data_IF_196149010830
#
_entry.id   IF_196149010830
#
_cell.length_a   1.000
_cell.length_b   1.000
_cell.length_c   1.000
_cell.angle_alpha   90.00
_cell.angle_beta   90.00
_cell.angle_gamma   90.00
#
_symmetry.space_group_name_H-M   'P 1'
#
loop_
_entity.id
_entity.type
_entity.pdbx_description
1 polymer ?
#
# COMPACT_ATOMS: atom_id res chain seq x y z
N UNK A 1 -11.32 10.51 -24.10
CA UNK A 1 -10.71 9.86 -23.34
C UNK A 1 -11.77 9.41 -22.30
N UNK A 2 -11.89 8.55 -22.77
CA UNK A 2 -13.05 7.71 -20.82
C UNK A 2 -11.69 7.32 -20.24
N UNK A 3 -11.57 7.49 -18.91
CA UNK A 3 -10.62 7.00 -18.24
C UNK A 3 -11.44 5.61 -17.51
N UNK A 4 -10.92 4.76 -18.42
CA UNK A 4 -11.02 3.51 -18.32
C UNK A 4 -10.47 3.22 -16.90
N UNK A 5 -11.41 3.22 -15.49
CA UNK A 5 -11.18 2.69 -14.10
C UNK A 5 -10.68 1.77 -14.24
N UNK A 6 -9.94 1.25 -13.92
CA UNK A 6 -9.39 -0.67 -13.74
C UNK A 6 -10.47 -1.11 -12.14
N UNK A 7 -11.21 -1.88 -12.55
CA UNK A 7 -12.24 -2.21 -11.51
C UNK A 7 -11.62 -3.43 -11.00
N UNK A 8 -11.50 -4.52 -9.76
CA UNK A 8 -10.83 -5.71 -9.65
C UNK A 8 -12.30 -6.57 -9.70
N UNK A 9 -12.05 -7.58 -10.32
CA UNK A 9 -13.33 -8.62 -10.56
C UNK A 9 -13.92 -9.31 -9.29
N UNK A 10 -15.04 -9.51 -9.42
CA UNK A 10 -15.82 -9.68 -7.76
C UNK A 10 -15.15 -9.71 -6.54
N UNK A 11 -14.55 -8.78 -5.98
CA UNK A 11 -14.26 -8.47 -4.68
C UNK A 11 -15.05 -7.68 -3.92
N UNK A 12 -16.09 -7.49 -4.20
CA UNK A 12 -17.06 -6.24 -3.25
C UNK A 12 -16.65 -4.85 -2.99
N UNK A 13 -14.93 -5.04 -3.78
CA UNK A 13 -14.33 -3.81 -3.36
C UNK A 13 -14.41 -3.14 -4.77
N UNK A 14 -14.04 -1.34 -4.21
CA UNK A 14 -13.82 -0.65 -5.76
C UNK A 14 -13.04 0.42 -5.40
N UNK A 15 -11.86 -0.02 -6.30
CA UNK A 15 -10.72 1.00 -6.35
C UNK A 15 -11.13 2.54 -7.25
N UNK A 16 -10.37 3.40 -6.83
CA UNK A 16 -10.69 5.11 -6.52
C UNK A 16 -8.93 5.53 -7.28
N UNK A 17 -8.94 6.43 -7.64
CA UNK A 17 -8.32 7.63 -7.85
C UNK A 17 -7.99 8.29 -6.49
N UNK A 18 -7.30 9.10 -5.97
CA UNK A 18 -7.47 10.01 -4.88
C UNK A 18 -8.30 10.51 -5.01
N UNK A 19 -9.10 11.54 -4.36
CA UNK A 19 -9.71 12.74 -4.83
C UNK A 19 -10.08 13.51 -3.07
N UNK A 20 -10.23 15.16 -3.39
CA UNK A 20 -9.79 15.76 -2.21
C UNK A 20 -10.99 15.20 -0.83
N UNK A 21 -12.36 14.61 -0.98
CA UNK A 21 -12.95 14.46 -0.35
C UNK A 21 -12.31 13.40 0.25
N UNK A 22 -12.04 12.19 -0.22
CA UNK A 22 -11.07 10.82 0.29
C UNK A 22 -10.42 11.21 1.24
N UNK A 23 -8.85 12.21 0.28
CA UNK A 23 -8.23 12.29 1.26
C UNK A 23 -8.29 13.45 2.49
N UNK A 24 -9.37 14.26 2.68
CA UNK A 24 -10.04 14.71 3.81
C UNK A 24 -10.15 13.17 4.54
N UNK A 25 -10.81 13.22 4.51
CA UNK A 25 -11.59 11.91 5.30
C UNK A 25 -10.14 11.04 5.61
N UNK A 26 -9.50 10.38 4.90
CA UNK A 26 -8.30 9.64 5.44
C UNK A 26 -7.17 10.15 5.96
N UNK A 27 -6.93 11.68 5.91
CA UNK A 27 -6.10 12.68 6.45
C UNK A 27 -6.63 12.16 8.08
N UNK A 28 -7.88 12.58 8.46
CA UNK A 28 -8.97 12.12 9.64
C UNK A 28 -8.69 11.15 10.50
N UNK A 29 -8.38 10.33 9.71
CA UNK A 29 -7.99 8.73 10.86
C UNK A 29 -7.43 9.13 11.95
N UNK A 30 -7.69 8.23 12.35
CA UNK A 30 -7.29 8.09 13.97
C UNK A 30 -6.98 6.93 14.57
N UNK A 31 -5.79 6.27 14.73
CA UNK A 31 -5.09 5.06 14.96
C UNK A 31 -4.84 5.25 16.46
N UNK A 32 -4.70 3.78 17.19
CA UNK A 32 -4.95 3.79 18.62
C UNK A 32 -3.45 2.88 19.09
N UNK A 33 -2.79 2.63 20.09
CA UNK A 33 -1.46 2.35 20.69
C UNK A 33 -0.18 2.58 19.52
N UNK A 34 0.44 1.55 19.22
CA UNK A 34 1.57 1.66 18.06
C UNK A 34 1.35 2.54 16.69
N UNK A 35 0.50 1.97 16.60
CA UNK A 35 -0.45 2.45 14.70
C UNK A 35 -0.91 4.41 15.18
N UNK A 36 -0.62 5.13 16.33
CA UNK A 36 -1.18 6.36 16.41
C UNK A 36 0.62 6.69 15.68
N UNK A 37 1.40 6.07 15.42
CA UNK A 37 3.04 6.99 15.01
C UNK A 37 2.14 6.67 13.17
N UNK A 38 0.90 6.30 12.59
CA UNK A 38 0.48 7.00 11.23
C UNK A 38 -0.31 8.23 11.45
N UNK A 39 -0.94 8.78 12.28
CA UNK A 39 -1.68 9.59 12.40
C UNK A 39 -1.46 10.96 12.22
N UNK A 40 -1.97 11.65 11.01
CA UNK A 40 -1.45 13.16 10.25
C UNK A 40 -2.14 13.82 11.76
N UNK A 41 -0.73 14.56 12.19
CA UNK A 41 -1.12 15.52 13.07
C UNK A 41 -1.96 16.89 12.51
N UNK A 42 -2.64 17.48 13.30
CA UNK A 42 -3.65 18.67 12.96
C UNK A 42 -2.87 19.75 12.16
N UNK A 43 -1.62 20.35 12.71
CA UNK A 43 -0.75 21.06 11.90
C UNK A 43 -0.40 20.96 10.48
N UNK A 44 -0.50 19.10 10.07
CA UNK A 44 -0.10 18.78 9.04
C UNK A 44 -1.40 18.24 7.77
N UNK A 45 -2.35 18.63 8.61
CA UNK A 45 -3.63 18.34 8.10
C UNK A 45 -3.98 18.46 6.18
N UNK A 46 -3.52 20.05 6.32
CA UNK A 46 -4.09 20.52 4.64
C UNK A 46 -2.55 20.11 3.76
N UNK A 47 -1.41 20.08 4.27
CA UNK A 47 -0.45 19.82 3.67
C UNK A 47 -0.46 18.19 3.22
N UNK A 48 -0.99 17.51 4.10
CA UNK A 48 -1.24 15.85 3.58
C UNK A 48 -2.34 15.71 2.84
N UNK A 49 -3.71 16.46 2.82
CA UNK A 49 -4.45 16.60 1.68
C UNK A 49 -3.78 16.84 0.23
N UNK A 50 -3.33 18.18 0.12
CA UNK A 50 -2.41 18.27 -0.91
C UNK A 50 -1.77 17.49 -1.71
N UNK A 51 -0.82 16.51 -0.56
CA UNK A 51 0.01 15.59 -1.17
C UNK A 51 -0.63 14.16 -1.43
N UNK A 52 -2.01 14.22 -0.77
CA UNK A 52 -2.56 12.58 -1.29
C UNK A 52 -3.58 12.90 -2.48
N UNK A 53 -3.86 14.49 -3.12
CA UNK A 53 -4.32 14.75 -4.65
C UNK A 53 -2.93 14.78 -5.68
N UNK A 54 -1.96 15.31 -5.10
CA UNK A 54 -0.52 15.17 -6.14
C UNK A 54 -0.57 14.02 -7.15
N UNK A 55 -1.04 13.89 -8.61
CA UNK A 55 -0.90 12.79 -9.63
C UNK A 55 0.48 11.96 -9.21
N UNK A 56 1.49 12.93 -8.91
CA UNK A 56 2.48 12.62 -9.21
C UNK A 56 3.36 11.16 -7.91
N UNK A 57 2.22 11.35 -6.74
CA UNK A 57 2.05 10.41 -5.74
C UNK A 57 1.40 9.07 -5.61
N UNK A 58 0.63 8.99 -6.67
CA UNK A 58 0.23 7.87 -7.35
C UNK A 58 -0.57 7.29 -5.84
N UNK A 59 -1.66 8.27 -5.35
CA UNK A 59 -2.61 7.68 -4.56
C UNK A 59 -3.37 7.07 -4.95
N UNK A 60 -4.24 6.44 -3.86
CA UNK A 60 -5.66 5.55 -4.59
C UNK A 60 -5.96 5.28 -3.31
N UNK A 61 -8.03 4.93 -3.13
CA UNK A 61 -8.34 4.26 -2.21
C UNK A 61 -9.46 3.59 -2.43
N UNK A 62 -9.59 2.69 -1.62
CA UNK A 62 -10.83 1.85 -1.57
C UNK A 62 -11.75 1.83 -1.26
N UNK A 63 -13.07 1.40 -1.64
CA UNK A 63 -14.78 1.37 -1.15
C UNK A 63 -15.34 0.55 -1.17
N UNK A 64 -15.90 -0.28 -0.12
CA UNK A 64 -16.82 -1.23 0.11
C UNK A 64 -18.23 -0.73 -1.16
N UNK A 65 -18.27 -1.85 -1.68
CA UNK A 65 -19.41 -1.98 -2.76
C UNK A 65 -20.65 -1.53 -2.02
N UNK A 66 -21.23 -2.14 -0.76
CA UNK A 66 -21.83 -2.79 -0.54
C UNK A 66 -22.50 -0.89 0.43
N UNK A 67 -21.93 -0.54 0.69
CA UNK A 67 -21.98 1.02 1.49
C UNK A 67 -21.26 2.28 0.93
N UNK A 68 -20.58 2.06 0.02
CA UNK A 68 -19.50 2.95 -0.42
C UNK A 68 -18.56 3.34 0.94
N UNK A 69 -17.95 2.64 1.74
CA UNK A 69 -17.35 3.32 2.73
C UNK A 69 -15.67 3.07 2.26
N UNK A 70 -14.95 4.18 2.56
CA UNK A 70 -13.39 3.69 2.29
C UNK A 70 -12.69 3.01 3.91
N UNK A 71 -12.11 1.64 3.17
CA UNK A 71 -11.51 0.52 3.72
C UNK A 71 -10.27 1.32 3.82
N UNK A 72 -9.58 1.72 2.74
CA UNK A 72 -8.36 1.79 2.75
C UNK A 72 -7.93 2.57 1.79
N UNK A 73 -6.43 3.37 1.82
CA UNK A 73 -5.91 3.73 1.07
C UNK A 73 -4.25 3.05 0.44
N UNK A 74 -3.76 3.39 -0.33
CA UNK A 74 -2.33 3.02 -1.08
C UNK A 74 -1.93 3.84 -1.85
N UNK A 75 -0.41 4.07 -1.62
CA UNK A 75 0.04 4.95 -2.83
C UNK A 75 1.26 3.62 -3.79
N UNK A 76 1.82 4.37 -4.46
CA UNK A 76 2.91 3.71 -5.00
C UNK A 76 3.69 4.55 -5.75
N UNK A 77 5.48 3.81 -5.29
CA UNK A 77 6.75 4.95 -5.98
C UNK A 77 7.13 5.49 -4.51
N UNK A 78 7.85 6.61 -4.50
CA UNK A 78 8.44 7.70 -3.71
C UNK A 78 8.07 7.79 -1.90
N UNK A 79 6.55 7.64 -2.44
CA UNK A 79 5.81 8.67 -1.21
C UNK A 79 5.39 6.29 -0.68
N UNK A 80 5.69 5.84 -0.89
CA UNK A 80 5.55 4.36 -0.25
C UNK A 80 6.62 4.25 0.78
N UNK A 81 8.20 4.99 0.47
CA UNK A 81 9.26 4.57 1.31
C UNK A 81 9.48 5.47 2.27
N UNK A 82 10.79 5.19 3.29
CA UNK A 82 10.80 5.76 4.53
C UNK A 82 12.31 6.31 4.55
N UNK A 83 12.57 7.55 5.02
CA UNK A 83 13.88 8.10 4.64
C UNK A 83 15.07 7.16 5.70
N UNK A 84 16.22 6.97 4.85
CA UNK A 84 17.26 6.31 5.19
C UNK A 84 17.32 4.63 5.42
N UNK A 85 16.19 4.47 3.80
CA UNK A 85 16.02 3.32 3.38
C UNK A 85 17.02 3.44 1.82
N UNK A 86 17.16 2.39 1.40
CA UNK A 86 18.11 2.03 0.35
C UNK A 86 17.38 1.35 -0.43
N UNK A 87 16.74 2.32 -1.53
CA UNK A 87 15.89 1.65 -2.63
C UNK A 87 16.49 1.67 -4.24
N UNK A 88 17.71 0.94 -4.36
CA UNK A 88 18.20 1.18 -5.35
C UNK A 88 18.35 0.20 -6.57
N UNK A 89 17.24 -0.95 -5.65
CA UNK A 89 16.90 -2.13 -6.66
C UNK A 89 15.33 -1.77 -7.38
N UNK A 90 15.26 -2.28 -8.62
CA UNK A 90 14.37 -2.24 -9.43
C UNK A 90 12.94 -2.99 -9.11
N UNK A 91 12.12 -1.99 -8.15
CA UNK A 91 10.64 -2.55 -7.60
C UNK A 91 10.38 -1.07 -7.38
N UNK A 92 8.51 -1.23 -7.10
CA UNK A 92 7.66 -0.84 -7.33
C UNK A 92 7.61 -1.01 -5.45
N UNK A 93 7.64 0.69 -4.94
CA UNK A 93 7.15 0.57 -3.83
C UNK A 93 5.69 0.74 -3.63
N UNK A 94 5.34 0.27 -2.74
CA UNK A 94 3.85 -0.22 -1.95
C UNK A 94 3.15 0.09 -0.77
N UNK A 95 2.89 1.06 -0.36
CA UNK A 95 1.88 1.17 1.07
C UNK A 95 0.39 1.00 0.93
N UNK A 96 0.10 0.71 1.98
CA UNK A 96 -0.93 0.17 2.36
C UNK A 96 -1.29 0.62 4.11
N UNK A 97 -2.37 1.58 3.90
CA UNK A 97 -3.19 1.86 4.80
C UNK A 97 -4.88 1.15 5.08
N UNK A 98 -4.94 0.38 6.05
CA UNK A 98 -6.54 0.24 6.28
C UNK A 98 -7.10 1.04 7.23
N UNK A 99 -8.57 1.68 7.22
CA UNK A 99 -9.35 2.11 7.98
C UNK A 99 -9.46 1.57 9.27
N UNK A 100 -8.73 2.45 10.45
CA UNK A 100 -9.05 1.93 11.91
C UNK A 100 -10.02 1.31 12.11
N UNK A 101 -11.16 1.14 12.17
CA UNK A 101 -12.14 0.46 12.25
C UNK A 101 -12.39 -0.57 11.55
N UNK A 102 -11.34 -0.75 10.42
CA UNK A 102 -11.70 -2.34 9.48
C UNK A 102 -10.17 -2.89 9.93
N UNK A 103 -9.50 -2.37 10.91
CA UNK A 103 -7.64 -3.08 11.35
C UNK A 103 -8.56 -4.48 11.95
N UNK A 104 -8.13 -5.73 11.39
CA UNK A 104 -8.03 -7.15 11.94
C UNK A 104 -8.87 -7.80 11.10
N UNK A 105 -9.82 -7.48 10.45
CA UNK A 105 -11.07 -8.07 9.84
C UNK A 105 -10.63 -8.55 8.61
N UNK A 106 -9.75 -8.70 8.17
CA UNK A 106 -9.02 -9.74 7.44
C UNK A 106 -8.67 -9.37 5.72
N UNK A 107 -9.38 -8.15 5.91
CA UNK A 107 -8.93 -7.30 4.92
C UNK A 107 -7.84 -6.58 4.04
N UNK A 108 -6.81 -6.55 4.75
CA UNK A 108 -5.27 -6.35 4.71
C UNK A 108 -4.99 -7.14 3.60
N UNK A 109 -4.90 -8.53 3.47
CA UNK A 109 -4.29 -9.56 2.41
C UNK A 109 -5.17 -9.22 0.82
N UNK A 110 -6.36 -9.13 1.12
CA UNK A 110 -7.47 -8.81 -0.48
C UNK A 110 -6.98 -7.46 -0.65
N UNK A 111 -6.85 -6.16 0.25
CA UNK A 111 -6.47 -4.94 -0.53
C UNK A 111 -5.04 -4.92 -0.88
N UNK A 112 -3.66 -6.04 -0.16
CA UNK A 112 -2.52 -6.38 -0.60
C UNK A 112 -2.56 -6.17 -2.38
N UNK A 113 -3.83 -7.73 -2.43
CA UNK A 113 -3.77 -8.16 -3.52
C UNK A 113 -4.09 -7.32 -4.97
N UNK A 114 -5.26 -6.56 -4.35
CA UNK A 114 -5.60 -5.34 -4.97
C UNK A 114 -4.62 -4.54 -5.76
N UNK A 115 -3.94 -3.81 -4.52
CA UNK A 115 -3.41 -3.01 -4.72
C UNK A 115 -1.98 -3.38 -5.91
N UNK A 116 -1.64 -4.80 -5.48
CA UNK A 116 -0.67 -5.68 -6.89
C UNK A 116 -1.09 -5.76 -8.11
N UNK A 117 -2.38 -6.15 -8.35
CA UNK A 117 -3.18 -6.07 -9.33
C UNK A 117 -3.25 -4.98 -9.94
N UNK A 118 -3.43 -4.29 -9.75
CA UNK A 118 -3.59 -2.67 -9.97
C UNK A 118 -2.19 -2.39 -10.66
N UNK A 119 -1.09 -2.31 -9.66
CA UNK A 119 -0.11 -1.97 -10.17
C UNK A 119 0.51 -2.89 -11.39
N UNK A 120 0.36 -4.20 -10.98
CA UNK A 120 0.64 -4.90 -12.54
C UNK A 120 -0.14 -4.51 -13.68
N UNK A 121 -1.21 -3.95 -14.10
CA UNK A 121 -2.34 -3.61 -15.08
C UNK A 121 -1.54 -2.20 -15.44
N UNK A 122 -1.10 -0.97 -14.55
CA UNK A 122 -1.50 0.28 -15.01
C UNK A 122 0.53 0.83 -14.97
N UNK A 123 1.24 0.07 -14.56
CA UNK A 123 2.47 0.34 -14.04
C UNK A 123 3.70 -1.09 -14.53
N UNK A 124 2.78 -1.83 -14.91
CA UNK A 124 3.56 -3.50 -15.16
C UNK A 124 4.60 -3.72 -14.40
N UNK A 125 4.40 -3.32 -13.63
CA UNK A 125 4.80 -3.80 -12.07
C UNK A 125 5.39 -5.58 -11.86
N UNK A 126 5.95 -6.22 -11.90
CA UNK A 126 6.14 -7.39 -11.62
C UNK A 126 6.69 -7.55 -9.94
N UNK A 127 7.74 -6.31 -9.51
CA UNK A 127 8.47 -7.06 -8.60
C UNK A 127 7.98 -5.87 -7.66
N UNK A 128 7.53 -6.03 -6.14
CA UNK A 128 7.35 -5.25 -5.51
C UNK A 128 8.09 -5.11 -3.99
N UNK A 129 7.88 -3.61 -3.36
CA UNK A 129 8.90 -3.37 -2.20
C UNK A 129 8.07 -2.53 -1.48
N UNK A 130 7.74 -3.35 -0.07
CA UNK A 130 6.87 -2.89 1.15
C UNK A 130 7.81 -2.33 2.04
N UNK A 131 8.33 -1.72 2.53
CA UNK A 131 9.05 -0.65 3.81
C UNK A 131 8.00 -0.81 5.37
N UNK A 132 8.01 -1.46 5.99
CA UNK A 132 7.09 -1.55 7.36
C UNK A 132 7.85 -1.29 8.82
N UNK A 133 7.28 -0.81 9.52
CA UNK A 133 7.81 -0.41 11.22
C UNK A 133 8.22 -1.64 11.76
N UNK A 134 8.92 -2.11 12.71
CA UNK A 134 9.29 -3.44 12.70
C UNK A 134 7.97 -3.54 13.86
N UNK A 135 7.51 -2.53 14.68
CA UNK A 135 6.19 -2.51 15.38
C UNK A 135 5.32 -2.76 15.12
N UNK A 136 4.90 -3.14 13.25
CA UNK A 136 4.12 -3.41 12.76
C UNK A 136 3.69 -5.03 12.46
N UNK A 137 3.93 -5.55 13.22
CA UNK A 137 3.98 -7.17 13.46
C UNK A 137 2.87 -7.60 12.44
N UNK A 138 1.35 -6.51 12.44
CA UNK A 138 0.36 -7.14 11.62
C UNK A 138 0.75 -6.97 9.89
N UNK A 139 0.84 -5.92 9.65
CA UNK A 139 1.48 -5.79 8.25
C UNK A 139 2.85 -6.42 7.83
N UNK A 140 3.98 -6.67 8.47
CA UNK A 140 4.59 -7.50 8.82
C UNK A 140 4.57 -9.28 8.06
N UNK A 141 3.51 -9.26 9.45
CA UNK A 141 2.92 -10.71 8.88
C UNK A 141 1.99 -11.07 7.65
N UNK A 142 1.39 -10.07 7.18
CA UNK A 142 0.59 -9.98 6.25
C UNK A 142 1.10 -10.26 4.75
N UNK A 143 1.91 -9.08 4.67
CA UNK A 143 2.89 -9.15 3.26
C UNK A 143 4.13 -10.84 3.21
N UNK A 144 4.80 -11.11 4.61
CA UNK A 144 5.28 -12.41 4.63
C UNK A 144 4.09 -13.37 4.30
N UNK A 145 2.87 -13.30 4.93
CA UNK A 145 2.15 -14.40 3.95
C UNK A 145 1.95 -14.40 2.77
N UNK A 146 1.47 -12.59 2.19
CA UNK A 146 1.54 -12.76 0.92
C UNK A 146 3.25 -13.30 -0.17
N UNK A 147 3.72 -13.32 0.39
CA UNK A 147 5.05 -14.19 0.01
C UNK A 147 6.23 -13.40 -0.20
N UNK A 148 6.15 -12.01 0.04
CA UNK A 148 7.16 -11.48 0.19
C UNK A 148 8.41 -11.73 1.43
N UNK A 149 9.76 -11.38 1.11
CA UNK A 149 10.94 -11.99 1.55
C UNK A 149 11.68 -10.69 1.95
N UNK A 150 11.93 -10.53 3.27
CA UNK A 150 13.07 -9.62 4.02
C UNK A 150 14.16 -9.85 3.53
N UNK A 151 14.86 -8.63 3.22
CA UNK A 151 16.15 -8.61 2.12
C UNK A 151 17.22 -7.53 3.40
N UNK A 152 16.49 -6.57 4.06
CA UNK A 152 17.25 -5.88 5.39
C UNK A 152 16.49 -5.12 5.81
N UNK A 153 16.89 -4.70 6.92
CA UNK A 153 16.58 -3.48 7.70
C UNK A 153 17.24 -2.26 7.91
N UNK A 154 16.50 -1.45 8.35
CA UNK A 154 17.74 -0.07 8.62
C UNK A 154 16.71 0.50 9.96
N UNK A 155 17.30 1.86 10.31
CA UNK A 155 17.15 2.78 11.23
C UNK A 155 16.71 3.89 10.98
N UNK A 156 15.31 4.50 11.21
CA UNK A 156 14.76 6.11 10.43
C UNK A 156 16.11 6.84 11.34
N UNK A 157 16.70 7.97 10.34
CA UNK A 157 17.91 8.82 10.91
C UNK A 157 16.96 9.86 12.33
N UNK A 158 15.83 10.04 12.38
CA UNK A 158 15.08 11.15 12.85
C UNK A 158 14.36 10.54 14.42
N UNK A 159 14.06 9.39 13.96
CA UNK A 159 13.54 8.77 15.80
C UNK A 159 13.81 7.52 15.85
N UNK A 160 14.75 6.79 15.36
CA UNK A 160 15.61 5.59 15.25
C UNK A 160 14.76 4.47 15.40
N UNK A 161 13.33 4.45 14.91
CA UNK A 161 12.68 3.36 14.50
C UNK A 161 12.71 3.00 13.49
N UNK A 162 13.37 1.51 14.09
CA UNK A 162 13.44 0.03 12.94
C UNK A 162 12.68 0.00 11.94
N UNK A 163 13.02 -0.04 10.25
CA UNK A 163 12.14 -0.89 9.44
C UNK A 163 12.66 -2.09 8.92
N UNK A 164 11.83 -2.66 8.73
CA UNK A 164 12.24 -3.83 7.65
C UNK A 164 11.93 -3.39 5.81
N UNK A 165 12.42 -3.82 4.94
CA UNK A 165 12.16 -4.19 3.67
C UNK A 165 12.14 -5.43 3.41
N UNK A 166 11.13 -5.58 2.17
CA UNK A 166 10.22 -6.76 2.37
C UNK A 166 10.32 -6.66 0.45
N UNK A 167 10.48 -7.68 -0.26
CA UNK A 167 10.59 -7.70 -1.41
C UNK A 167 9.85 -8.78 -1.93
N UNK A 168 8.92 -8.61 -2.92
CA UNK A 168 7.91 -10.15 -3.97
C UNK A 168 8.39 -9.82 -4.75
N UNK A 169 8.95 -10.69 -5.75
CA UNK A 169 9.58 -10.87 -7.15
C UNK A 169 8.07 -12.09 -7.64
N UNK A 170 7.17 -11.33 -8.75
CA UNK A 170 6.29 -12.33 -9.40
C UNK A 170 6.87 -12.51 -10.48
N UNK A 171 7.83 -12.16 -11.21
CA UNK A 171 8.79 -12.89 -12.37
C UNK A 171 8.90 -14.06 -12.60
N UNK A 172 9.30 -14.44 -11.43
CA UNK A 172 9.57 -16.11 -10.95
C UNK A 172 8.33 -17.16 -11.12
N UNK A 173 6.93 -16.74 -10.62
CA UNK A 173 5.96 -17.35 -10.73
C UNK A 173 5.66 -17.76 -12.78
N UNK A 174 5.45 -17.03 -13.46
CA UNK A 174 5.12 -17.17 -14.65
C UNK A 174 5.99 -18.26 -15.01
N UNK A 175 7.10 -18.68 -15.20
CA UNK A 175 8.00 -19.29 -16.00
C UNK A 175 8.22 -20.57 -15.54
N UNK A 176 6.97 -21.24 -14.45
CA UNK A 176 6.77 -22.79 -14.44
C UNK A 176 5.52 -23.50 -15.17
N UNK A 177 5.39 -22.23 -15.88
CA UNK A 177 3.43 -22.92 -16.29
C UNK A 177 3.86 -23.03 -17.91
N UNK A 178 5.12 -23.40 -18.43
CA UNK A 178 5.52 -23.22 -19.49
C UNK A 178 6.58 -24.92 -20.04
N UNK A 179 6.46 -25.25 -19.14
CA UNK A 179 7.15 -26.60 -19.35
C UNK A 179 6.70 -28.10 -18.58
N UNK A 180 5.10 -27.74 -19.19
CA UNK A 180 4.54 -29.16 -19.09
C UNK A 180 3.32 -29.60 -19.96
N UNK A 181 4.43 -29.29 -21.32
CA UNK A 181 3.51 -29.54 -22.47
C UNK A 181 4.41 -29.86 -24.11
N UNK A 182 4.85 -31.22 -23.91
CA UNK A 182 5.78 -31.65 -24.76
C UNK A 182 5.58 -33.36 -24.87
#
# INVERSE_FOLDING_TARGET
MTDATWQPRNSGLVWHKMNESAAKEIASWQYEGNAAFYNTRNEDMEATVVAFCEPAHRYHYVTRSADGRILAFCCFGEDARVLGGKYDENALDVGISIHPRSIGRGWGKQILSLAMEFACCEYQASRFRATIAAFNERALRMCRTAGFQECFYFLQPENRCRYFVLVLDRSKSQSVSHQQGG
#
